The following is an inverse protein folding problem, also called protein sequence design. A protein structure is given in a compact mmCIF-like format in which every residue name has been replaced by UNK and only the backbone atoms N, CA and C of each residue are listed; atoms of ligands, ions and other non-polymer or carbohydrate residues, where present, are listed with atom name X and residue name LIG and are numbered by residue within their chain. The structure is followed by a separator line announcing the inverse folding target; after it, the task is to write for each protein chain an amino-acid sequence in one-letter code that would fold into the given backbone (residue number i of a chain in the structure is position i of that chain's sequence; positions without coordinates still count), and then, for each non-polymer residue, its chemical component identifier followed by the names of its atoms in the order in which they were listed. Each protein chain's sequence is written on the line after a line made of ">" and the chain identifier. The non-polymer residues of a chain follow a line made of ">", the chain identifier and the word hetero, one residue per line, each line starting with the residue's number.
data_IF_061973963456
#
_entry.id   IF_061973963456
#
_cell.length_a   1.000
_cell.length_b   1.000
_cell.length_c   1.000
_cell.angle_alpha   90.00
_cell.angle_beta   90.00
_cell.angle_gamma   90.00
#
_symmetry.space_group_name_H-M   'P 1'
#
loop_
_entity.id
_entity.type
_entity.pdbx_description
1 polymer ?
#
# COMPACT_ATOMS: atom_id res chain seq x y z
N UNK A 1 16.02 -9.61 -7.35
CA UNK A 1 14.90 -9.82 -7.86
C UNK A 1 15.44 -11.30 -8.81
N UNK A 2 14.86 -12.50 -8.33
CA UNK A 2 15.38 -13.63 -9.11
C UNK A 2 14.20 -14.33 -10.13
N UNK A 3 14.87 -14.52 -11.44
CA UNK A 3 14.18 -14.71 -12.60
C UNK A 3 14.58 -16.36 -12.74
N UNK A 4 13.12 -16.99 -13.23
CA UNK A 4 13.74 -18.41 -13.40
C UNK A 4 14.38 -18.65 -14.99
N UNK A 5 14.93 -19.15 -15.40
CA UNK A 5 16.19 -19.67 -16.40
C UNK A 5 14.62 -20.07 -17.46
N UNK A 6 15.55 -19.93 -18.80
CA UNK A 6 14.89 -20.60 -19.79
C UNK A 6 14.60 -21.98 -19.74
N UNK A 7 13.05 -21.89 -20.08
CA UNK A 7 12.94 -23.53 -19.89
C UNK A 7 12.66 -24.30 -18.43
N UNK A 8 13.12 -23.32 -17.47
CA UNK A 8 12.70 -23.77 -15.83
C UNK A 8 11.37 -23.54 -15.23
N UNK A 9 10.64 -24.05 -14.68
CA UNK A 9 9.10 -23.84 -13.91
C UNK A 9 9.81 -23.02 -12.62
N UNK A 10 8.94 -21.82 -12.76
CA UNK A 10 8.91 -21.34 -11.40
C UNK A 10 8.31 -21.77 -10.02
N UNK A 11 8.26 -22.96 -10.28
CA UNK A 11 8.16 -23.85 -9.21
C UNK A 11 9.15 -24.32 -9.20
N UNK A 12 10.02 -25.15 -9.52
CA UNK A 12 11.20 -25.60 -9.32
C UNK A 12 12.16 -24.58 -8.61
N UNK A 13 12.44 -23.07 -9.19
CA UNK A 13 12.62 -21.89 -8.65
C UNK A 13 12.56 -21.82 -7.40
N UNK A 14 11.48 -21.54 -6.50
CA UNK A 14 10.85 -21.69 -5.70
C UNK A 14 11.05 -22.81 -4.97
N UNK A 15 10.55 -23.72 -5.35
CA UNK A 15 11.40 -25.23 -4.21
C UNK A 15 12.88 -24.57 -3.93
N UNK A 16 13.72 -24.50 -4.90
CA UNK A 16 14.89 -24.22 -4.19
C UNK A 16 15.76 -23.44 -3.33
N UNK A 17 14.67 -21.82 -3.78
CA UNK A 17 15.06 -20.95 -2.61
C UNK A 17 14.70 -20.99 -1.34
N UNK A 18 13.48 -21.58 -1.46
CA UNK A 18 12.78 -22.16 -0.41
C UNK A 18 13.56 -23.19 0.55
N UNK A 19 14.33 -24.67 -0.04
CA UNK A 19 15.03 -25.04 0.55
C UNK A 19 16.66 -24.44 0.88
N UNK A 20 16.45 -23.99 0.45
CA UNK A 20 17.99 -23.07 0.87
C UNK A 20 17.68 -21.85 2.26
N UNK A 21 16.92 -21.51 2.22
CA UNK A 21 15.94 -20.33 2.90
C UNK A 21 16.05 -20.75 4.08
N UNK A 22 15.19 -22.49 4.37
CA UNK A 22 14.59 -23.16 5.61
C UNK A 22 16.01 -23.47 6.14
N UNK A 23 17.20 -24.16 5.25
CA UNK A 23 18.39 -24.66 5.39
C UNK A 23 19.59 -23.40 6.62
N UNK A 24 19.17 -22.06 5.62
CA UNK A 24 19.93 -20.86 5.91
C UNK A 24 19.14 -20.45 7.58
N UNK A 25 17.59 -20.80 7.84
CA UNK A 25 17.14 -19.60 8.73
C UNK A 25 15.76 -20.76 9.45
N UNK A 26 15.33 -20.50 10.26
CA UNK A 26 14.22 -21.13 10.96
C UNK A 26 13.02 -21.24 9.71
N UNK A 27 12.99 -22.36 9.48
CA UNK A 27 11.52 -22.90 8.38
C UNK A 27 10.84 -22.00 8.76
N UNK A 28 10.09 -21.14 10.24
CA UNK A 28 8.97 -20.83 10.25
C UNK A 28 9.05 -19.29 10.28
N UNK A 29 10.20 -18.67 9.38
CA UNK A 29 10.94 -17.63 9.43
C UNK A 29 10.31 -16.82 7.84
N UNK A 30 10.33 -18.42 7.26
CA UNK A 30 10.01 -18.63 5.87
C UNK A 30 8.53 -18.37 5.44
N UNK A 31 8.41 -17.49 4.41
CA UNK A 31 6.49 -17.31 4.20
C UNK A 31 6.88 -16.88 2.44
N UNK A 32 6.16 -18.37 2.01
CA UNK A 32 5.82 -18.34 0.59
C UNK A 32 4.24 -18.01 0.28
N UNK A 33 4.53 -16.56 -0.67
CA UNK A 33 3.22 -16.68 -0.56
C UNK A 33 3.02 -17.07 -2.61
N UNK A 34 1.69 -18.23 -2.52
CA UNK A 34 1.33 -18.45 -3.78
C UNK A 34 0.00 -19.03 -3.91
N UNK A 35 -0.91 -18.66 -5.01
CA UNK A 35 -2.19 -19.34 -5.59
C UNK A 35 -1.58 -20.82 -5.69
N UNK A 36 -0.74 -21.38 -6.84
CA UNK A 36 -1.07 -22.71 -7.04
C UNK A 36 -0.96 -23.89 -5.86
N UNK A 37 -1.57 -24.65 -5.79
CA UNK A 37 -1.69 -25.69 -4.65
C UNK A 37 -0.45 -26.51 -4.88
N UNK A 38 0.43 -26.91 -5.86
CA UNK A 38 1.22 -27.63 -5.80
C UNK A 38 2.88 -26.80 -5.47
N UNK A 39 2.92 -25.66 -5.41
CA UNK A 39 3.87 -25.06 -4.86
C UNK A 39 3.38 -25.01 -3.29
N UNK A 40 2.27 -24.50 -2.60
CA UNK A 40 1.85 -24.46 -1.68
C UNK A 40 2.41 -25.93 -0.67
N UNK A 41 1.78 -26.96 -1.47
CA UNK A 41 2.10 -28.63 -0.26
C UNK A 41 3.54 -28.75 -0.50
N UNK A 42 4.58 -28.74 -1.45
CA UNK A 42 5.84 -28.53 -1.73
C UNK A 42 6.54 -27.44 -0.89
N UNK A 43 6.08 -26.28 -0.23
CA UNK A 43 6.63 -25.67 0.64
C UNK A 43 6.34 -25.72 1.97
N UNK A 44 5.16 -26.43 2.21
CA UNK A 44 4.75 -26.99 3.61
C UNK A 44 5.18 -27.89 4.11
N UNK A 45 5.66 -28.72 3.00
CA UNK A 45 6.30 -30.24 3.52
C UNK A 45 8.10 -29.75 3.76
N UNK A 46 8.36 -28.88 3.59
CA UNK A 46 9.68 -28.00 3.76
C UNK A 46 9.59 -27.57 5.45
N UNK A 47 8.40 -27.10 5.95
CA UNK A 47 8.16 -26.76 7.33
C UNK A 47 7.85 -25.12 7.12
N UNK A 48 8.33 -24.44 5.94
CA UNK A 48 8.20 -22.85 5.75
C UNK A 48 6.30 -22.37 5.64
N UNK A 49 5.78 -21.49 6.38
CA UNK A 49 4.78 -20.67 6.05
C UNK A 49 4.01 -20.69 4.72
N UNK A 50 2.99 -21.07 4.24
CA UNK A 50 2.26 -20.68 3.31
C UNK A 50 1.27 -19.90 2.84
N UNK A 51 0.80 -18.71 2.78
CA UNK A 51 0.20 -17.48 2.98
C UNK A 51 -0.62 -17.80 1.45
N UNK A 52 -2.17 -17.66 1.22
CA UNK A 52 -2.96 -16.81 -0.33
C UNK A 52 -2.57 -16.29 -0.71
N UNK A 53 -2.30 -15.81 -2.31
CA UNK A 53 -2.16 -14.67 -2.56
C UNK A 53 -2.98 -13.49 -2.55
N UNK A 54 -4.21 -14.08 -2.67
CA UNK A 54 -5.40 -13.06 -2.03
C UNK A 54 -5.19 -12.56 -0.42
N UNK A 55 -5.18 -13.38 0.20
CA UNK A 55 -5.34 -13.04 1.43
C UNK A 55 -3.50 -12.55 1.82
N UNK A 56 -2.76 -12.37 1.39
CA UNK A 56 -1.38 -11.39 1.35
C UNK A 56 -1.84 -9.99 0.62
N UNK A 57 -2.26 -10.04 -0.11
CA UNK A 57 -2.91 -8.61 -1.00
C UNK A 57 -3.70 -8.09 -0.18
N UNK A 58 -4.58 -8.30 0.44
CA UNK A 58 -5.93 -7.84 1.35
C UNK A 58 -4.86 -7.28 2.46
N UNK A 59 -4.08 -7.87 3.17
CA UNK A 59 -2.88 -7.79 4.48
C UNK A 59 -2.38 -6.32 4.22
N UNK A 60 -1.24 -6.50 2.67
CA UNK A 60 -0.36 -5.15 1.90
C UNK A 60 -1.29 -4.67 1.70
N UNK A 61 -2.57 -4.47 1.39
CA UNK A 61 -3.47 -3.28 0.84
C UNK A 61 -4.10 -2.62 2.00
N UNK A 62 -4.48 -2.56 3.32
CA UNK A 62 -4.71 -2.77 4.90
C UNK A 62 -3.60 -2.27 5.35
N UNK A 63 -2.15 -2.73 5.75
CA UNK A 63 -1.00 -1.90 5.80
C UNK A 63 -0.52 -0.53 5.15
N UNK A 64 -0.82 -0.67 3.91
CA UNK A 64 -0.51 0.48 2.74
C UNK A 64 -1.39 1.29 2.97
N UNK A 65 -2.59 1.44 3.09
CA UNK A 65 -3.64 1.93 3.25
C UNK A 65 -3.94 2.92 4.83
N UNK A 66 -3.65 2.00 5.63
CA UNK A 66 -3.28 2.82 7.21
C UNK A 66 -1.71 3.39 7.20
N UNK A 67 -1.00 3.28 6.47
CA UNK A 67 0.01 3.60 6.67
C UNK A 67 0.27 5.50 5.78
N UNK A 68 -0.55 4.85 4.40
CA UNK A 68 -1.24 6.25 4.17
C UNK A 68 -1.89 6.96 4.28
N UNK A 69 -2.98 6.76 5.60
CA UNK A 69 -3.76 7.30 5.82
C UNK A 69 -3.25 8.40 7.35
N UNK A 70 -2.36 7.83 8.05
CA UNK A 70 -1.33 8.09 8.89
C UNK A 70 -0.53 9.47 8.64
N UNK A 71 0.28 9.14 7.18
CA UNK A 71 0.76 10.02 6.75
C UNK A 71 0.08 11.59 6.52
N UNK A 72 -1.42 11.07 5.95
CA UNK A 72 -2.00 11.97 5.55
C UNK A 72 -2.75 12.82 6.65
N UNK A 73 -2.87 12.35 7.99
CA UNK A 73 -3.76 12.87 8.98
C UNK A 73 -2.23 13.61 9.24
N UNK A 74 -0.99 13.35 9.60
CA UNK A 74 -0.35 14.10 10.23
C UNK A 74 0.47 15.25 9.08
N UNK A 75 0.06 15.16 7.95
CA UNK A 75 0.60 16.35 6.91
C UNK A 75 -0.87 17.27 7.52
N UNK A 76 -1.79 17.12 7.45
CA UNK A 76 -3.15 17.73 7.52
C UNK A 76 -2.71 18.80 9.23
N UNK A 77 -2.15 18.23 9.72
CA UNK A 77 -2.07 18.53 10.84
C UNK A 77 -1.05 19.50 10.74
N UNK A 78 -0.19 19.25 10.28
CA UNK A 78 0.70 20.31 10.13
C UNK A 78 0.78 21.47 9.28
N UNK A 79 -0.48 21.40 8.45
CA UNK A 79 -0.72 22.54 7.95
C UNK A 79 -2.10 23.64 8.48
N UNK A 80 -2.74 22.61 9.77
CA UNK A 80 -3.30 23.22 10.56
C UNK A 80 -2.51 24.36 11.32
N UNK A 81 -1.27 23.74 11.74
CA UNK A 81 -0.47 24.68 12.75
C UNK A 81 0.18 25.51 12.03
N UNK A 82 0.22 26.06 10.86
CA UNK A 82 1.10 27.02 10.33
C UNK A 82 -0.46 28.12 9.59
N UNK A 83 0.05 29.31 10.52
CA UNK A 83 -0.53 30.03 10.48
C UNK A 83 -0.73 30.88 8.70
N UNK A 84 -1.74 31.43 7.81
CA UNK A 84 -1.67 31.68 6.43
C UNK A 84 -1.03 33.18 6.34
N UNK A 85 -0.22 33.46 5.35
CA UNK A 85 0.59 33.95 4.97
C UNK A 85 -0.20 35.17 4.53
N UNK A 86 0.32 36.84 4.35
CA UNK A 86 -0.50 37.55 4.39
C UNK A 86 -0.95 37.49 2.33
N UNK A 87 -0.29 36.83 2.12
CA UNK A 87 -0.69 36.77 0.28
C UNK A 87 -1.80 35.84 0.08
N UNK A 88 -1.82 34.65 1.26
CA UNK A 88 -2.82 33.58 1.03
C UNK A 88 -3.91 34.03 1.55
N UNK A 89 -3.92 35.01 2.30
CA UNK A 89 -5.62 35.52 2.84
C UNK A 89 -6.07 36.57 1.99
N UNK A 90 -5.25 37.13 1.12
CA UNK A 90 -5.94 38.21 0.09
C UNK A 90 -6.63 37.67 -1.16
N UNK A 91 -5.83 36.17 -1.64
CA UNK A 91 -6.23 35.57 -2.71
C UNK A 91 -7.55 34.75 -1.99
N UNK A 92 -8.10 34.39 -0.79
CA UNK A 92 -9.15 33.73 -0.20
C UNK A 92 -9.88 35.01 0.16
N UNK A 93 -9.77 35.90 0.38
CA UNK A 93 -10.84 37.59 0.32
C UNK A 93 -10.86 37.72 -0.91
N UNK A 94 -9.87 37.40 -2.21
CA UNK A 94 -10.78 37.78 -3.50
C UNK A 94 -11.33 36.67 -4.06
N UNK A 95 -11.41 35.55 -3.45
CA UNK A 95 -12.31 34.22 -4.13
C UNK A 95 -13.74 34.31 -3.40
N UNK A 96 -13.71 34.48 -2.16
CA UNK A 96 -15.25 34.90 -1.26
C UNK A 96 -15.75 35.77 -2.05
N UNK A 97 -15.13 36.73 -2.10
CA UNK A 97 -15.44 38.58 -2.50
C UNK A 97 -16.65 37.93 -4.04
N UNK A 98 -15.44 37.21 -4.94
CA UNK A 98 -15.93 36.79 -6.19
C UNK A 98 -17.17 35.80 -6.31
N UNK A 99 -17.42 35.14 -4.67
CA UNK A 99 -18.67 34.42 -4.31
C UNK A 99 -19.60 34.84 -4.05
N UNK A 100 -19.83 35.83 -3.65
CA UNK A 100 -20.96 36.64 -3.33
C UNK A 100 -21.10 37.83 -4.31
N UNK A 101 -20.68 38.39 -5.11
CA UNK A 101 -21.22 38.81 -6.56
C UNK A 101 -21.52 38.07 -7.07
N UNK A 102 -21.56 36.31 -7.13
CA UNK A 102 -22.47 35.45 -8.19
C UNK A 102 -23.26 35.25 -7.48
N UNK A 103 -23.87 35.68 -6.00
CA UNK A 103 -24.81 35.28 -5.38
C UNK A 103 -26.29 36.30 -5.11
N UNK A 104 -25.60 37.72 -5.42
CA UNK A 104 -26.84 38.56 -5.22
C UNK A 104 -27.53 39.25 -6.54
N UNK A 105 -27.98 38.21 -7.67
CA UNK A 105 -28.21 38.45 -8.54
C UNK A 105 -29.75 37.61 -8.69
N UNK A 106 -30.35 37.22 -7.78
CA UNK A 106 -31.87 36.48 -7.84
C UNK A 106 -32.39 36.66 -6.24
N UNK A 107 -33.08 37.95 -5.96
CA UNK A 107 -34.59 38.43 -5.45
C UNK A 107 -35.41 39.31 -6.65
N UNK A 108 -36.05 38.91 -7.28
CA UNK A 108 -37.04 39.99 -7.89
C UNK A 108 -38.19 39.64 -6.60
N UNK A 109 -38.90 40.95 -6.65
CA UNK A 109 -40.38 40.98 -6.78
C UNK A 109 -41.25 41.31 -7.52
#
# INVERSE_FOLDING_TARGET
>A
MVFSGAGEKADSVVGEITERLVNEHSAESVVVVSSDREVSQRTRRRGAEVRGSREFANRVRARVLRKGRKRKRDDIERRRERPLSPREVEEWERLFQKRMDRGSGDVEE
#
